data_IF_372524138388
#
_entry.id   IF_372524138388
#
_cell.length_a   1.000
_cell.length_b   1.000
_cell.length_c   1.000
_cell.angle_alpha   90.00
_cell.angle_beta   90.00
_cell.angle_gamma   90.00
#
_symmetry.space_group_name_H-M   'P 1'
#
loop_
_entity.id
_entity.type
_entity.pdbx_description
1 polymer ?
#
# COMPACT_ATOMS: atom_id res chain seq x y z
N UNK A 1 -13.28 -38.67 5.20
CA UNK A 1 -11.98 -38.55 3.16
C UNK A 1 -10.73 -38.45 3.52
N UNK A 2 -9.62 -39.29 2.70
CA UNK A 2 -8.51 -39.02 2.93
C UNK A 2 -7.98 -37.90 2.53
N UNK A 3 -6.53 -37.42 3.02
CA UNK A 3 -5.98 -36.14 2.22
C UNK A 3 -5.51 -36.74 0.42
N UNK A 4 -6.03 -35.62 -0.72
CA UNK A 4 -4.91 -36.26 -1.66
C UNK A 4 -3.69 -36.39 -1.55
N UNK A 5 -2.71 -35.07 -0.83
CA UNK A 5 -1.50 -35.10 -0.98
C UNK A 5 -0.85 -36.17 0.19
N UNK A 6 -0.89 -35.89 1.53
CA UNK A 6 -0.99 -37.17 2.42
C UNK A 6 -1.33 -38.46 3.29
N UNK A 7 -2.01 -38.59 2.36
CA UNK A 7 -2.97 -39.84 2.29
C UNK A 7 -3.75 -39.68 3.55
N UNK A 8 -3.30 -38.99 4.97
CA UNK A 8 -4.03 -38.68 5.97
C UNK A 8 -5.35 -38.91 6.39
N UNK A 9 -5.97 -39.77 6.88
CA UNK A 9 -7.76 -39.88 6.98
C UNK A 9 -7.90 -38.26 7.85
N UNK A 10 -8.99 -37.60 6.86
CA UNK A 10 -9.34 -36.10 7.32
C UNK A 10 -10.88 -36.24 7.90
N UNK A 11 -11.53 -35.31 8.52
CA UNK A 11 -12.67 -35.46 8.87
C UNK A 11 -13.46 -34.78 8.09
N UNK A 12 -14.87 -35.18 7.79
CA UNK A 12 -16.14 -34.50 6.59
C UNK A 12 -15.69 -32.99 6.65
N UNK A 13 -15.57 -32.61 8.26
CA UNK A 13 -15.49 -31.31 8.02
C UNK A 13 -14.51 -30.50 8.07
N UNK A 14 -13.17 -31.55 7.74
CA UNK A 14 -12.27 -30.58 7.64
C UNK A 14 -11.82 -29.89 6.31
N UNK A 15 -11.97 -28.16 6.74
CA UNK A 15 -11.36 -27.78 5.53
C UNK A 15 -9.90 -27.71 5.21
N UNK A 16 -9.02 -28.13 6.00
CA UNK A 16 -7.86 -28.32 5.60
C UNK A 16 -6.71 -29.51 6.31
N UNK A 17 -5.80 -30.16 5.97
CA UNK A 17 -5.13 -31.35 6.27
C UNK A 17 -4.47 -30.66 7.61
N UNK A 18 -4.75 -31.61 8.93
CA UNK A 18 -3.77 -31.06 10.14
C UNK A 18 -2.30 -31.29 9.83
N UNK A 19 -2.08 -32.54 8.91
CA UNK A 19 -0.86 -33.22 9.13
C UNK A 19 0.26 -32.34 7.81
N UNK A 20 -0.49 -31.73 6.61
CA UNK A 20 1.08 -31.43 5.19
C UNK A 20 -0.51 -29.89 5.42
N UNK A 21 -1.26 -28.93 5.21
CA UNK A 21 -1.44 -28.19 5.39
C UNK A 21 -2.22 -28.34 4.36
N UNK A 22 -3.04 -29.26 3.50
CA UNK A 22 -3.58 -28.80 2.25
C UNK A 22 -5.29 -28.38 2.35
N UNK A 23 -5.85 -27.63 1.34
CA UNK A 23 -6.84 -27.36 1.83
C UNK A 23 -7.68 -28.95 0.83
N UNK A 24 -8.84 -29.07 1.26
CA UNK A 24 -9.99 -29.85 1.05
C UNK A 24 -10.68 -29.61 0.06
N UNK A 25 -10.95 -28.25 -0.50
CA UNK A 25 -11.99 -27.85 -1.31
C UNK A 25 -11.49 -28.39 -2.91
N UNK A 26 -12.40 -28.74 -3.55
CA UNK A 26 -12.41 -28.89 -5.20
C UNK A 26 -12.13 -27.84 -5.79
N UNK A 27 -10.93 -27.65 -6.40
CA UNK A 27 -10.32 -27.12 -7.36
C UNK A 27 -11.60 -26.66 -9.07
N UNK A 28 -12.26 -27.89 -8.73
CA UNK A 28 -13.59 -27.66 -10.17
C UNK A 28 -14.39 -26.96 -9.63
N UNK A 29 -14.37 -25.83 -9.80
CA UNK A 29 -15.20 -24.36 -9.51
C UNK A 29 -15.41 -23.63 -10.62
N UNK A 30 -16.25 -22.84 -11.60
CA UNK A 30 -16.87 -22.54 -12.59
C UNK A 30 -15.86 -20.98 -12.11
N UNK A 31 -15.40 -20.88 -13.64
CA UNK A 31 -14.46 -19.52 -13.49
C UNK A 31 -15.12 -18.07 -12.62
N UNK A 32 -16.35 -18.12 -12.94
CA UNK A 32 -17.14 -17.03 -12.15
C UNK A 32 -16.95 -16.79 -10.47
N UNK A 33 -17.00 -18.18 -9.63
CA UNK A 33 -17.32 -18.47 -8.80
C UNK A 33 -15.60 -18.43 -7.98
N UNK A 34 -14.63 -18.94 -8.95
CA UNK A 34 -13.21 -18.17 -8.81
C UNK A 34 -12.77 -16.76 -8.59
N UNK A 35 -13.41 -16.54 -9.89
CA UNK A 35 -13.13 -14.68 -10.32
C UNK A 35 -13.56 -14.20 -8.47
N UNK A 36 -14.74 -14.53 -8.36
CA UNK A 36 -15.60 -13.54 -7.19
C UNK A 36 -14.96 -13.69 -6.13
N UNK A 37 -14.44 -15.14 -5.68
CA UNK A 37 -13.61 -15.66 -4.19
C UNK A 37 -12.17 -14.70 -4.03
N UNK A 38 -11.59 -14.30 -5.46
CA UNK A 38 -10.80 -13.62 -5.90
C UNK A 38 -10.56 -12.13 -5.39
N UNK A 39 -11.80 -11.80 -5.77
CA UNK A 39 -12.33 -10.36 -5.83
C UNK A 39 -13.07 -10.36 -4.39
N UNK A 40 -13.68 -11.00 -3.75
CA UNK A 40 -13.84 -10.86 -1.83
C UNK A 40 -12.78 -11.29 -1.38
N UNK A 41 -11.76 -11.80 -2.14
CA UNK A 41 -10.43 -12.10 -0.90
C UNK A 41 -9.73 -10.84 -1.35
N UNK A 42 -9.84 -9.75 -2.66
CA UNK A 42 -9.09 -8.90 -2.81
C UNK A 42 -9.89 -7.35 -2.08
N UNK A 43 -11.07 -7.29 -2.49
CA UNK A 43 -11.62 -6.25 -1.69
C UNK A 43 -12.61 -6.43 -0.19
N UNK A 44 -12.50 -8.02 0.32
CA UNK A 44 -12.42 -8.28 1.47
C UNK A 44 -13.84 -7.23 2.43
N UNK A 45 -15.12 -7.31 1.79
CA UNK A 45 -15.67 -6.70 1.76
C UNK A 45 -17.02 -6.98 3.09
N UNK A 46 -15.84 -7.71 4.03
CA UNK A 46 -16.16 -7.88 5.60
C UNK A 46 -15.81 -6.34 5.64
N UNK A 47 -16.57 -5.59 7.16
CA UNK A 47 -16.37 -4.43 7.01
C UNK A 47 -14.89 -4.16 7.87
N UNK A 48 -14.20 -4.86 8.41
CA UNK A 48 -12.56 -5.00 8.44
C UNK A 48 -11.94 -3.70 7.38
N UNK A 49 -12.21 -3.98 6.12
CA UNK A 49 -11.37 -2.87 5.00
C UNK A 49 -11.93 -1.34 5.85
N UNK A 50 -13.26 -1.10 5.53
CA UNK A 50 -14.12 0.31 6.27
C UNK A 50 -13.12 0.39 8.01
N UNK A 51 -13.39 -0.35 8.50
CA UNK A 51 -12.22 -0.39 9.88
C UNK A 51 -11.42 0.09 10.14
N UNK A 52 -10.34 -0.72 8.99
CA UNK A 52 -8.94 -0.43 8.72
C UNK A 52 -8.79 1.26 7.96
N UNK A 53 -9.73 1.55 7.05
CA UNK A 53 -9.08 2.89 6.72
C UNK A 53 -9.69 3.97 7.52
N UNK A 54 -10.89 3.31 8.47
CA UNK A 54 -10.92 5.02 9.39
C UNK A 54 -10.25 5.04 10.28
N UNK A 55 -9.75 3.87 10.85
CA UNK A 55 -8.15 3.81 11.71
C UNK A 55 -7.01 3.93 11.40
N UNK A 56 -7.04 4.05 10.18
CA UNK A 56 -5.42 4.62 9.65
C UNK A 56 -6.07 6.35 9.21
N UNK A 57 -7.15 6.51 9.04
CA UNK A 57 -7.42 7.89 8.46
C UNK A 57 -7.47 8.84 10.11
N UNK A 58 -7.67 8.22 10.68
CA UNK A 58 -8.27 8.87 11.79
C UNK A 58 -7.03 8.60 12.96
N UNK A 59 -5.90 7.72 13.14
CA UNK A 59 -4.74 7.31 13.63
C UNK A 59 -3.92 7.15 12.95
N UNK A 60 -3.27 7.89 13.22
CA UNK A 60 -1.23 7.77 12.10
C UNK A 60 -0.64 6.95 12.39
N UNK A 61 -0.27 5.91 11.92
CA UNK A 61 0.13 4.74 12.45
C UNK A 61 0.14 3.75 13.33
N UNK A 62 -1.44 3.92 14.02
CA UNK A 62 -2.04 3.11 14.92
C UNK A 62 -1.78 1.60 14.53
N UNK A 63 -2.30 1.19 12.75
CA UNK A 63 -2.36 -0.13 12.47
C UNK A 63 -0.85 -1.30 12.31
N UNK A 64 0.26 -0.26 12.37
CA UNK A 64 1.59 -0.67 12.22
C UNK A 64 1.96 -1.01 13.78
N UNK A 65 1.68 0.07 14.86
CA UNK A 65 1.89 -0.41 16.21
C UNK A 65 1.31 -1.74 16.38
N UNK A 66 -0.45 -1.36 16.27
CA UNK A 66 -0.63 -2.80 17.13
C UNK A 66 -0.15 -3.99 16.72
N UNK A 67 0.09 -4.22 14.90
CA UNK A 67 0.66 -5.25 14.25
C UNK A 67 2.23 -5.43 15.03
N UNK A 68 2.57 -4.48 15.08
CA UNK A 68 4.23 -5.01 16.29
C UNK A 68 3.57 -5.35 17.21
N UNK A 69 2.69 -5.49 17.87
CA UNK A 69 2.14 -5.59 19.20
C UNK A 69 1.63 -6.93 19.01
N UNK A 70 1.51 -7.93 18.10
CA UNK A 70 0.84 -8.83 17.84
C UNK A 70 -0.54 -9.23 17.47
N UNK A 71 -1.32 -7.68 17.32
CA UNK A 71 -2.55 -7.44 16.88
C UNK A 71 -3.04 -8.06 15.45
N UNK A 72 -2.64 -9.11 14.77
CA UNK A 72 -2.43 -9.25 13.45
C UNK A 72 -3.63 -9.57 12.56
N UNK A 73 -4.64 -10.23 13.43
CA UNK A 73 -6.45 -10.41 12.31
C UNK A 73 -7.16 -9.18 12.44
N UNK A 74 -7.14 -8.54 13.20
CA UNK A 74 -8.36 -7.39 13.56
C UNK A 74 -8.01 -6.14 12.71
N UNK A 75 -7.09 -6.13 11.42
CA UNK A 75 -7.64 -5.14 10.40
C UNK A 75 -7.01 -5.95 8.98
N UNK A 76 -7.58 -5.85 7.97
CA UNK A 76 -7.08 -5.71 6.96
C UNK A 76 -5.55 -6.41 6.25
N UNK A 77 -5.05 -7.58 6.23
CA UNK A 77 -3.76 -7.62 5.79
C UNK A 77 -2.86 -6.65 5.04
N UNK A 78 -1.92 -5.92 5.87
CA UNK A 78 -1.02 -4.69 4.92
C UNK A 78 -0.88 -4.83 3.75
N UNK A 79 -0.66 -6.11 3.20
CA UNK A 79 -0.35 -6.00 1.70
C UNK A 79 -1.01 -6.20 0.98
N UNK A 80 -2.62 -6.80 1.27
CA UNK A 80 -4.11 -6.72 0.25
C UNK A 80 -4.27 -5.20 0.81
N UNK A 81 -4.32 -4.64 1.37
CA UNK A 81 -4.43 -3.20 1.61
C UNK A 81 -3.77 -2.30 0.95
N UNK A 82 -2.61 -2.54 0.73
CA UNK A 82 -1.86 -1.56 0.03
C UNK A 82 -1.98 -1.90 -1.64
N UNK A 83 -2.40 -3.53 -1.95
CA UNK A 83 -2.32 -4.05 -3.24
C UNK A 83 -3.61 -3.31 -3.80
N UNK A 84 -5.09 -3.47 -3.23
CA UNK A 84 -5.80 -2.61 -3.40
C UNK A 84 -6.15 -1.41 -3.71
N UNK A 85 -5.02 -0.65 -2.65
CA UNK A 85 -5.20 1.54 -3.01
C UNK A 85 -4.70 1.53 -4.20
N UNK A 86 -3.35 0.65 -4.35
CA UNK A 86 -2.48 1.00 -5.37
C UNK A 86 -2.79 0.97 -6.90
N UNK A 87 -3.77 -0.50 -6.87
CA UNK A 87 -4.59 -0.77 -8.62
C UNK A 87 -5.19 0.60 -8.50
N UNK A 88 -6.72 0.64 -7.56
CA UNK A 88 -7.36 1.88 -7.40
C UNK A 88 -6.52 3.32 -7.82
N UNK A 89 -5.54 3.70 -7.67
CA UNK A 89 -4.74 5.00 -7.24
C UNK A 89 -4.24 5.09 -8.87
N UNK A 90 -3.86 4.22 -9.25
CA UNK A 90 -3.17 3.67 -10.90
C UNK A 90 -4.25 3.95 -11.83
N UNK A 91 -5.14 3.20 -11.81
CA UNK A 91 -6.15 3.38 -12.70
C UNK A 91 -7.22 4.46 -12.62
N UNK A 92 -6.96 5.49 -11.17
CA UNK A 92 -7.53 7.14 -11.06
C UNK A 92 -6.61 8.08 -11.97
N UNK A 93 -5.30 7.30 -11.76
CA UNK A 93 -3.87 8.41 -12.49
C UNK A 93 -4.33 8.10 -13.60
N UNK A 94 -4.63 7.12 -14.15
CA UNK A 94 -4.08 6.70 -15.86
C UNK A 94 -5.60 7.59 -16.51
N UNK A 95 -6.35 7.52 -15.80
CA UNK A 95 -8.18 8.65 -16.04
C UNK A 95 -7.71 9.77 -16.09
N UNK A 96 -6.69 10.62 -14.88
CA UNK A 96 -6.62 11.66 -15.40
C UNK A 96 -5.70 12.04 -15.82
N UNK A 97 -4.58 11.34 -16.43
CA UNK A 97 -3.16 11.94 -17.69
C UNK A 97 -4.03 11.94 -18.72
N UNK A 98 -5.18 11.18 -19.22
CA UNK A 98 -5.88 10.81 -20.49
C UNK A 98 -6.87 12.31 -20.51
N UNK A 99 -7.18 12.85 -19.65
CA UNK A 99 -8.19 13.98 -19.53
C UNK A 99 -7.01 15.92 -19.64
N UNK A 100 -6.28 15.46 -18.79
CA UNK A 100 -5.08 16.14 -18.94
C UNK A 100 -4.38 16.53 -20.07
N UNK A 101 -3.84 15.38 -20.86
CA UNK A 101 -3.13 15.17 -22.21
C UNK A 101 -4.09 14.63 -23.22
N UNK A 102 -5.09 14.29 -24.10
CA UNK A 102 -6.04 13.27 -24.97
C UNK A 102 -4.94 12.93 -25.92
N UNK A 103 -4.21 13.52 -26.01
CA UNK A 103 -3.19 12.87 -27.35
C UNK A 103 -2.26 12.30 -26.36
N UNK A 104 -1.50 12.24 -25.09
CA UNK A 104 -1.24 11.32 -24.21
C UNK A 104 -1.44 10.12 -24.17
N UNK A 105 -0.82 9.44 -25.47
CA UNK A 105 -0.62 8.12 -25.71
C UNK A 105 0.33 7.71 -24.12
N UNK A 106 -0.24 6.73 -22.85
CA UNK A 106 0.67 6.36 -22.43
C UNK A 106 0.49 4.77 -23.03
N UNK A 107 2.04 4.92 -23.43
CA UNK A 107 2.48 3.89 -23.60
C UNK A 107 2.65 2.84 -22.54
N UNK A 108 1.71 1.80 -23.15
CA UNK A 108 1.65 0.59 -21.80
C UNK A 108 2.77 -0.19 -21.29
N UNK A 109 3.99 1.31 -21.68
CA UNK A 109 5.47 0.87 -20.85
C UNK A 109 5.25 1.58 -19.93
N UNK A 110 5.03 3.04 -19.93
CA UNK A 110 5.20 4.09 -18.73
C UNK A 110 4.59 3.70 -17.63
N UNK A 111 3.37 3.56 -18.02
CA UNK A 111 2.24 3.08 -16.35
C UNK A 111 2.46 1.91 -16.17
N UNK A 112 3.01 0.30 -17.10
CA UNK A 112 3.71 -0.51 -16.31
C UNK A 112 5.36 -0.08 -15.78
N UNK A 113 6.14 0.59 -15.99
CA UNK A 113 7.57 0.89 -15.39
C UNK A 113 7.14 1.39 -13.62
N UNK A 114 5.92 2.38 -13.59
CA UNK A 114 5.79 3.26 -12.61
C UNK A 114 4.94 2.53 -11.67
N UNK A 115 4.20 1.54 -11.99
CA UNK A 115 3.00 0.33 -11.24
C UNK A 115 4.05 -0.70 -10.44
N UNK A 116 5.82 -1.06 -11.69
CA UNK A 116 6.31 -2.32 -11.18
C UNK A 116 7.63 -1.68 -10.25
N UNK A 117 8.23 -0.10 -10.27
CA UNK A 117 8.53 0.75 -9.38
C UNK A 117 8.65 0.88 -8.22
N UNK A 118 6.47 1.35 -7.88
CA UNK A 118 6.61 1.15 -6.57
C UNK A 118 6.47 -0.25 -5.47
N UNK A 119 6.01 -1.35 -6.67
CA UNK A 119 6.24 -2.77 -5.87
C UNK A 119 7.55 -2.96 -5.43
N UNK A 120 8.58 -2.66 -6.00
CA UNK A 120 10.43 -2.67 -5.74
C UNK A 120 10.59 -1.32 -4.42
N UNK A 121 10.27 -0.71 -4.34
CA UNK A 121 10.18 0.40 -3.92
C UNK A 121 9.74 0.54 -2.17
N UNK A 122 8.33 0.20 -2.32
CA UNK A 122 8.13 -0.36 -0.33
C UNK A 122 9.54 -0.95 0.23
N UNK A 123 9.93 -2.06 -0.50
CA UNK A 123 10.62 -2.54 0.41
C UNK A 123 12.49 -2.40 0.82
N UNK A 124 12.73 -1.56 -0.01
CA UNK A 124 13.77 -0.64 -0.25
C UNK A 124 13.54 1.02 1.20
N UNK A 125 12.32 1.17 1.25
CA UNK A 125 11.85 2.51 2.09
C UNK A 125 11.92 1.53 3.11
N UNK A 126 11.31 0.34 3.41
CA UNK A 126 11.68 -0.44 4.40
C UNK A 126 13.05 -0.77 5.57
N UNK A 127 14.18 -0.85 3.87
CA UNK A 127 15.34 -1.09 4.14
C UNK A 127 16.07 0.35 4.83
N UNK A 128 15.38 1.39 4.62
CA UNK A 128 15.95 2.48 5.12
C UNK A 128 15.62 2.70 6.14
N UNK A 129 14.42 2.59 6.51
CA UNK A 129 13.82 2.91 7.62
C UNK A 129 14.82 2.27 8.66
N UNK A 130 14.94 1.17 8.27
CA UNK A 130 15.50 -0.09 9.20
C UNK A 130 16.85 0.63 9.56
N UNK A 131 17.73 1.12 8.62
CA UNK A 131 18.99 2.03 9.00
C UNK A 131 18.97 3.00 9.99
N UNK A 132 18.25 3.41 9.90
CA UNK A 132 17.76 4.48 11.29
C UNK A 132 16.96 4.01 12.48
N UNK A 133 16.43 3.09 12.40
CA UNK A 133 15.92 2.50 13.50
C UNK A 133 16.05 1.35 13.47
N UNK A 134 17.32 1.11 14.10
CA UNK A 134 17.95 0.02 14.46
C UNK A 134 17.13 -1.24 15.08
N UNK A 135 16.22 -0.59 16.09
CA UNK A 135 15.78 -1.67 17.46
C UNK A 135 14.89 -2.35 16.99
N UNK A 136 14.42 -1.79 15.39
CA UNK A 136 13.07 -2.13 14.86
C UNK A 136 13.37 -3.62 14.24
N UNK A 137 11.94 -4.50 13.77
CA UNK A 137 12.21 -5.50 13.22
C UNK A 137 11.78 -4.75 11.89
N UNK A 138 12.41 -5.77 10.70
CA UNK A 138 12.18 -5.43 9.48
C UNK A 138 10.97 -5.70 9.22
N UNK A 139 10.60 -6.83 9.28
CA UNK A 139 8.80 -7.28 9.15
C UNK A 139 8.22 -6.40 9.40
N UNK A 140 7.82 -5.54 10.87
CA UNK A 140 7.55 -4.32 11.23
C UNK A 140 7.59 -3.09 10.27
N UNK A 141 8.78 -2.69 9.99
CA UNK A 141 9.01 -1.62 8.92
C UNK A 141 8.50 -1.71 7.52
N UNK A 142 8.46 -3.18 6.97
CA UNK A 142 7.76 -3.14 6.01
C UNK A 142 6.11 -3.21 6.02
N UNK A 143 5.64 -3.35 6.87
CA UNK A 143 4.00 -3.49 7.29
C UNK A 143 4.15 -1.98 7.67
N UNK A 144 5.01 -1.40 7.86
CA UNK A 144 5.20 0.41 8.16
C UNK A 144 5.09 1.09 6.65
N UNK A 145 5.91 0.61 5.97
CA UNK A 145 5.81 0.71 4.66
C UNK A 145 4.57 0.78 3.87
N UNK A 146 3.78 -0.50 3.91
CA UNK A 146 2.67 -0.65 3.03
C UNK A 146 1.80 0.42 3.56
N UNK A 147 1.75 0.59 5.01
CA UNK A 147 0.58 1.75 5.51
C UNK A 147 0.41 2.86 5.05
N UNK A 148 1.74 3.37 5.04
CA UNK A 148 2.39 4.48 4.94
C UNK A 148 2.44 5.17 3.64
N UNK A 149 2.46 4.02 2.48
CA UNK A 149 2.14 4.50 1.28
C UNK A 149 0.65 4.32 0.99
N UNK A 150 -0.02 3.12 1.27
CA UNK A 150 -1.06 3.14 1.30
C UNK A 150 -1.98 4.56 1.48
N UNK A 151 -2.38 5.22 2.63
CA UNK A 151 -2.24 6.77 2.70
C UNK A 151 -1.48 7.76 2.01
N UNK A 152 -0.40 7.83 1.51
CA UNK A 152 -0.48 8.04 -0.02
C UNK A 152 -0.64 8.23 -0.66
N UNK A 153 -1.12 7.38 -1.27
CA UNK A 153 -2.16 7.32 -2.49
C UNK A 153 -3.18 6.87 -2.20
N UNK A 154 -3.50 7.50 -1.20
CA UNK A 154 -5.62 7.92 -0.96
C UNK A 154 -5.63 9.78 -1.03
N UNK A 155 -4.54 9.55 -0.12
CA UNK A 155 -4.21 11.53 -0.26
C UNK A 155 -3.91 12.01 -1.90
N UNK A 156 -3.28 11.25 -2.35
CA UNK A 156 -2.56 11.67 -4.22
C UNK A 156 -3.80 11.39 -4.79
N UNK A 157 -4.89 10.19 -4.41
CA UNK A 157 -5.88 10.03 -5.31
C UNK A 157 -6.99 11.95 -5.67
N UNK A 158 -7.24 12.32 -4.07
CA UNK A 158 -7.97 13.78 -3.95
C UNK A 158 -6.84 14.81 -4.54
N UNK A 159 -5.25 14.88 -4.34
CA UNK A 159 -4.37 16.30 -4.46
C UNK A 159 -4.48 16.20 -6.20
N UNK A 160 -4.25 15.17 -6.69
CA UNK A 160 -4.01 14.53 -8.02
C UNK A 160 -5.08 15.36 -9.71
N UNK A 161 -6.77 14.93 -9.01
CA UNK A 161 -7.06 15.18 -9.76
C UNK A 161 -7.65 17.22 -9.66
N UNK A 162 -7.15 17.83 -8.25
CA UNK A 162 -7.20 19.36 -7.65
C UNK A 162 -5.63 19.55 -8.16
N UNK A 163 -4.32 19.09 -8.75
CA UNK A 163 -3.46 19.46 -9.75
C UNK A 163 -3.97 19.59 -10.88
N UNK A 164 -4.34 18.52 -11.42
CA UNK A 164 -5.35 18.60 -13.18
C UNK A 164 -5.99 19.77 -13.43
N UNK A 165 -6.70 20.38 -12.27
CA UNK A 165 -7.43 21.47 -12.74
C UNK A 165 -7.15 22.85 -12.20
N UNK A 166 -5.48 22.55 -11.84
CA UNK A 166 -5.08 24.16 -10.98
C UNK A 166 -5.20 24.89 -12.39
N UNK A 167 -4.38 25.01 -13.47
CA UNK A 167 -4.55 25.58 -14.95
C UNK A 167 -6.12 26.25 -15.14
N UNK A 168 -6.85 26.00 -14.99
CA UNK A 168 -8.51 26.39 -14.87
C UNK A 168 -8.78 27.70 -13.97
N UNK A 169 -7.90 27.46 -12.90
CA UNK A 169 -8.69 28.06 -11.44
C UNK A 169 -7.67 28.21 -10.02
N UNK A 170 -7.10 29.49 -9.54
CA UNK A 170 -6.56 29.34 -8.48
C UNK A 170 -6.83 28.93 -7.22
N UNK A 171 -8.11 28.05 -7.41
CA UNK A 171 -9.16 27.82 -6.13
C UNK A 171 -8.28 26.84 -5.71
N UNK A 172 -8.21 25.47 -6.85
CA UNK A 172 -7.66 24.12 -7.06
C UNK A 172 -6.54 24.35 -6.29
N UNK A 173 -5.70 25.28 -6.19
CA UNK A 173 -4.33 25.56 -5.63
C UNK A 173 -4.45 25.13 -4.32
N UNK A 174 -5.71 26.52 -3.63
CA UNK A 174 -5.92 26.55 -2.17
C UNK A 174 -6.39 25.28 -1.62
N UNK A 175 -7.17 24.40 -2.72
CA UNK A 175 -8.00 23.62 -2.01
C UNK A 175 -7.17 22.14 -2.05
N UNK A 176 -5.63 21.91 -2.60
CA UNK A 176 -4.88 20.98 -2.29
C UNK A 176 -4.11 21.47 -1.06
N UNK A 177 -4.05 22.10 -0.06
CA UNK A 177 -3.36 22.71 0.54
C UNK A 177 -3.60 21.58 1.98
N UNK A 178 -5.03 21.62 2.21
CA UNK A 178 -5.67 20.83 3.50
C UNK A 178 -4.84 19.33 3.47
N UNK A 179 -5.49 18.82 2.07
CA UNK A 179 -4.91 17.25 2.13
C UNK A 179 -3.12 16.91 2.15
N UNK A 180 -2.65 18.37 1.26
CA UNK A 180 -0.91 18.05 1.64
C UNK A 180 -0.10 18.39 3.03
N UNK A 181 -1.26 19.36 3.83
CA UNK A 181 -0.92 19.03 5.22
C UNK A 181 -1.17 18.27 6.25
N UNK A 182 -2.50 17.61 6.02
CA UNK A 182 -2.67 16.60 6.88
C UNK A 182 -1.60 15.45 6.04
N UNK A 183 -1.60 15.46 5.16
CA UNK A 183 -0.47 14.13 4.71
C UNK A 183 1.31 14.33 5.32
N UNK A 184 1.36 15.74 5.61
CA UNK A 184 2.50 16.16 5.69
C UNK A 184 3.00 15.81 7.63
N UNK A 185 1.82 16.36 8.02
CA UNK A 185 1.56 15.79 9.01
C UNK A 185 1.07 14.45 9.88
N UNK A 186 0.72 13.49 9.01
CA UNK A 186 0.66 12.24 9.05
C UNK A 186 1.95 11.42 8.95
N UNK A 187 2.75 11.78 8.43
CA UNK A 187 4.06 11.21 7.98
C UNK A 187 4.59 10.98 9.36
N UNK A 188 4.88 12.42 9.97
CA UNK A 188 5.52 12.52 11.56
C UNK A 188 5.24 12.16 12.24
N UNK A 189 3.57 11.79 12.71
CA UNK A 189 2.66 11.57 13.34
C UNK A 189 3.23 10.01 13.15
N UNK A 190 3.23 9.21 12.05
CA UNK A 190 3.35 8.12 12.22
C UNK A 190 4.33 7.59 12.14
N UNK A 191 5.25 8.23 12.24
CA UNK A 191 6.64 7.59 12.48
C UNK A 191 7.15 8.02 14.31
N UNK A 192 6.12 8.90 14.90
CA UNK A 192 6.36 9.19 16.26
C UNK A 192 5.46 7.58 17.00
N UNK A 193 4.24 7.71 16.58
CA UNK A 193 3.19 6.47 16.47
C UNK A 193 4.31 4.99 16.67
N UNK A 194 4.74 4.77 15.88
CA UNK A 194 5.08 3.66 15.51
C UNK A 194 6.45 3.70 16.08
N UNK A 195 7.46 4.08 16.25
CA UNK A 195 8.70 4.26 16.87
C UNK A 195 8.89 4.78 18.52
N UNK A 196 7.92 5.40 18.84
CA UNK A 196 7.94 6.32 19.98
C UNK A 196 8.65 7.17 20.28
N UNK A 197 9.90 7.35 19.30
CA UNK A 197 11.08 8.95 20.19
C UNK A 197 10.47 10.04 20.07
N UNK A 198 11.61 10.67 20.58
CA UNK A 198 10.87 12.70 20.81
C UNK A 198 10.33 12.97 19.23
N UNK A 199 10.12 14.19 19.11
CA UNK A 199 9.11 14.78 17.98
C UNK A 199 11.05 15.13 17.23
N UNK A 200 11.97 16.04 17.71
CA UNK A 200 12.98 16.38 17.33
C UNK A 200 13.90 15.05 16.45
N UNK A 201 13.93 13.88 17.04
CA UNK A 201 14.60 12.60 16.39
C UNK A 201 13.82 11.97 15.23
N UNK A 202 12.18 12.43 15.58
CA UNK A 202 11.88 11.74 14.06
C UNK A 202 11.73 12.93 13.28
N UNK A 203 11.93 14.05 13.20
CA UNK A 203 11.87 15.06 12.36
C UNK A 203 13.01 14.69 11.89
N UNK A 204 14.28 14.96 12.09
CA UNK A 204 15.29 14.85 11.79
C UNK A 204 15.06 13.46 10.96
N UNK A 205 15.20 12.05 11.52
CA UNK A 205 15.08 10.62 10.96
C UNK A 205 14.49 10.59 10.03
N UNK A 206 13.03 11.05 10.08
CA UNK A 206 12.11 10.75 9.11
C UNK A 206 12.35 11.67 7.89
N UNK A 207 12.92 13.21 8.09
CA UNK A 207 13.30 13.67 6.49
C UNK A 207 14.25 13.34 6.20
N UNK A 208 15.31 12.93 7.04
CA UNK A 208 16.94 12.34 6.09
C UNK A 208 16.11 10.87 5.27
N UNK A 209 15.25 10.04 5.90
CA UNK A 209 14.82 8.88 5.35
C UNK A 209 14.30 9.43 4.04
N UNK A 210 12.97 10.54 3.83
CA UNK A 210 12.89 10.67 3.24
C UNK A 210 13.52 11.39 1.36
N UNK A 211 14.25 12.23 2.27
CA UNK A 211 15.78 12.73 0.95
C UNK A 211 16.39 11.63 0.24
N UNK A 212 16.73 10.70 1.50
CA UNK A 212 17.32 9.51 0.71
C UNK A 212 16.35 8.73 -0.39
N UNK A 213 15.03 8.64 0.37
CA UNK A 213 14.34 7.87 -0.81
C UNK A 213 13.85 8.62 -1.79
N UNK A 214 13.50 10.02 -2.06
CA UNK A 214 13.46 10.46 -2.87
C UNK A 214 14.57 10.90 -3.78
N UNK A 215 15.81 10.65 -3.25
CA UNK A 215 17.16 10.59 -4.21
C UNK A 215 16.81 9.15 -5.10
N UNK A 216 16.79 8.41 -4.90
CA UNK A 216 16.76 7.03 -5.00
C UNK A 216 15.62 6.39 -6.06
N UNK A 217 14.36 6.92 -5.31
CA UNK A 217 13.09 7.45 -6.63
C UNK A 217 13.70 8.03 -7.97
N UNK A 218 14.36 9.63 -7.87
CA UNK A 218 14.65 10.13 -9.02
C UNK A 218 15.99 9.58 -9.82
N UNK A 219 16.14 8.85 -9.30
CA UNK A 219 17.20 8.30 -9.79
C UNK A 219 16.60 6.81 -10.37
N UNK A 220 15.59 6.01 -10.21
CA UNK A 220 15.04 5.00 -10.55
C UNK A 220 14.24 5.55 -11.89
N UNK A 221 13.62 6.67 -12.05
CA UNK A 221 12.42 7.58 -12.80
C UNK A 221 13.73 7.69 -13.66
N UNK A 222 14.96 8.85 -13.45
CA UNK A 222 15.94 8.93 -14.78
C UNK A 222 16.16 7.65 -15.28
N UNK A 223 16.56 6.51 -14.35
CA UNK A 223 16.98 5.20 -15.56
C UNK A 223 15.92 4.85 -16.54
N UNK A 224 14.50 4.76 -15.67
CA UNK A 224 13.20 4.47 -16.20
C UNK A 224 12.87 5.12 -17.93
N UNK A 225 13.11 6.30 -17.47
CA UNK A 225 12.34 7.11 -18.48
C UNK A 225 13.98 7.38 -19.78
N UNK A 226 15.10 6.42 -19.29
CA UNK A 226 16.27 6.67 -20.44
C UNK A 226 15.85 5.14 -21.17
N UNK A 227 15.35 3.98 -20.78
CA UNK A 227 15.13 3.29 -21.29
C UNK A 227 14.02 3.07 -21.96
N UNK A 228 12.69 4.22 -21.68
CA UNK A 228 11.88 4.26 -22.70
C UNK A 228 11.69 4.99 -24.19
N UNK A 229 12.84 5.58 -23.67
CA UNK A 229 13.05 7.12 -24.72
C UNK A 229 14.59 6.79 -25.33
#
# INVERSE_FOLDING_TARGET
MDCKNCQTKLQETAHFCLKCGQSTASLNRPFFVVAKDILHELLDIDGRLGFTLRTMLSKPGQLTLEFNQGKRVKYTPPLRLYLAISILFFILLSSIYQVYDPNYALTDSMSSYYSKAMFVLFPVFALIVQLFFRQSFYIGNLVFSMHLHSIIYLMLMIIAPLEALEQSHLIFLLLQAPPTLYLIWYVFSAFKTVYQQSWWRILGKASAIYLIYMSILGIVFDVVMKNIF
#
